data_IF_936294606266
#
_entry.id   IF_936294606266
#
_cell.length_a   1.000
_cell.length_b   1.000
_cell.length_c   1.000
_cell.angle_alpha   90.00
_cell.angle_beta   90.00
_cell.angle_gamma   90.00
#
_symmetry.space_group_name_H-M   'P 1'
#
loop_
_entity.id
_entity.type
_entity.pdbx_description
1 polymer ?
#
# COMPACT_ATOMS: atom_id res chain seq x y z
N UNK A 1 -21.48 11.28 28.13
CA UNK A 1 -20.17 11.06 28.68
C UNK A 1 -19.18 11.51 27.44
N UNK A 2 -18.33 11.74 27.54
CA UNK A 2 -17.49 12.43 26.38
C UNK A 2 -16.42 11.20 26.02
N UNK A 3 -16.63 10.06 25.51
CA UNK A 3 -15.70 8.97 25.55
C UNK A 3 -14.00 9.08 25.20
N UNK A 4 -13.40 8.59 26.38
CA UNK A 4 -11.96 9.04 26.67
C UNK A 4 -11.26 8.98 25.43
N UNK A 5 -10.54 10.18 25.09
CA UNK A 5 -9.52 10.55 23.82
C UNK A 5 -8.07 9.58 24.01
N UNK A 6 -7.95 8.27 23.11
CA UNK A 6 -7.07 7.54 22.50
C UNK A 6 -5.65 8.29 22.62
N UNK A 7 -5.04 8.35 23.81
CA UNK A 7 -3.64 9.16 22.95
C UNK A 7 -2.32 8.74 22.47
N UNK A 8 -1.34 8.84 21.58
CA UNK A 8 -0.62 8.34 20.56
C UNK A 8 0.99 9.31 20.27
N UNK A 9 1.80 8.49 21.15
CA UNK A 9 2.87 9.42 20.66
C UNK A 9 3.13 8.91 19.06
N UNK A 10 3.06 10.60 18.03
CA UNK A 10 3.83 9.86 16.80
C UNK A 10 5.56 9.75 16.28
N UNK A 11 5.93 10.13 17.61
CA UNK A 11 7.67 10.03 17.41
C UNK A 11 8.19 8.49 17.80
N UNK A 12 6.61 7.87 18.39
CA UNK A 12 7.60 6.34 18.72
C UNK A 12 8.31 5.23 17.44
N UNK A 13 8.72 4.42 17.81
CA UNK A 13 8.94 3.74 16.79
C UNK A 13 10.46 4.45 15.46
N UNK A 14 9.59 4.24 14.38
CA UNK A 14 10.53 4.97 13.25
C UNK A 14 10.08 6.43 13.04
N UNK A 15 9.25 6.78 13.87
CA UNK A 15 8.34 8.27 14.31
C UNK A 15 7.92 8.61 12.90
N UNK A 16 7.88 8.12 11.96
CA UNK A 16 7.60 8.68 10.57
C UNK A 16 5.58 8.53 10.35
N UNK A 17 5.97 8.26 9.08
CA UNK A 17 3.79 9.14 8.84
C UNK A 17 3.11 8.26 8.76
N UNK A 18 3.64 6.91 9.11
CA UNK A 18 2.83 5.33 9.44
C UNK A 18 2.02 5.25 10.66
N UNK A 19 2.90 5.63 11.88
CA UNK A 19 2.38 6.11 13.46
C UNK A 19 0.78 6.64 12.62
N UNK A 20 0.88 7.81 11.99
CA UNK A 20 -0.05 8.85 11.46
C UNK A 20 -0.89 8.10 11.53
N UNK A 21 -0.77 7.23 10.08
CA UNK A 21 -1.80 6.55 9.38
C UNK A 21 -2.60 5.43 9.71
N UNK A 22 -1.61 4.72 10.52
CA UNK A 22 -1.82 3.57 11.05
C UNK A 22 -2.92 3.64 12.09
N UNK A 23 -2.71 5.09 12.88
CA UNK A 23 -3.49 5.37 14.28
C UNK A 23 -5.29 6.10 13.89
N UNK A 24 -5.26 6.53 12.65
CA UNK A 24 -5.88 7.59 12.25
C UNK A 24 -7.38 6.29 11.36
N UNK A 25 -6.71 5.51 10.98
CA UNK A 25 -7.44 4.25 10.24
C UNK A 25 -8.16 3.34 11.25
N UNK A 26 -7.10 3.55 12.53
CA UNK A 26 -8.32 2.21 13.44
C UNK A 26 -8.67 3.38 14.14
N UNK A 27 -8.81 4.48 14.19
CA UNK A 27 -9.49 5.47 15.02
C UNK A 27 -11.03 5.31 14.30
N UNK A 28 -10.68 5.73 13.09
CA UNK A 28 -11.98 5.93 12.01
C UNK A 28 -13.09 4.33 12.34
N UNK A 29 -11.83 3.44 12.23
CA UNK A 29 -12.59 2.03 12.16
C UNK A 29 -13.11 1.34 13.31
N UNK A 30 -12.71 2.21 14.33
CA UNK A 30 -13.42 1.41 15.88
C UNK A 30 -14.19 2.23 16.46
N UNK A 31 -14.61 3.86 15.67
CA UNK A 31 -15.45 4.90 16.36
C UNK A 31 -14.30 5.66 17.63
N UNK A 32 -12.90 5.64 17.78
CA UNK A 32 -13.12 5.66 18.78
C UNK A 32 -11.83 7.36 18.60
N UNK A 33 -12.10 8.32 19.66
CA UNK A 33 -11.57 9.78 19.23
C UNK A 33 -9.47 9.27 19.53
N UNK A 34 -9.12 10.23 18.79
CA UNK A 34 -7.74 9.85 18.86
C UNK A 34 -6.93 11.50 18.71
N UNK A 35 -5.84 11.34 19.78
CA UNK A 35 -4.80 12.80 19.82
C UNK A 35 -3.24 12.05 19.50
N UNK A 36 -3.28 12.53 18.25
CA UNK A 36 -1.26 11.97 18.06
C UNK A 36 -0.92 13.13 18.28
N UNK A 37 0.75 13.25 19.56
CA UNK A 37 1.03 14.53 19.42
C UNK A 37 2.68 14.23 19.06
N UNK A 38 3.51 14.82 18.96
CA UNK A 38 4.86 14.76 18.55
C UNK A 38 5.00 14.24 17.04
N UNK A 39 3.89 14.28 16.22
CA UNK A 39 4.25 13.65 14.62
C UNK A 39 5.32 14.77 13.74
N UNK A 40 5.91 13.02 13.90
CA UNK A 40 7.39 13.28 13.09
C UNK A 40 8.33 14.31 14.05
N UNK A 41 8.29 14.61 14.92
CA UNK A 41 9.42 15.13 15.79
C UNK A 41 10.67 15.14 15.38
N UNK A 42 11.14 13.46 15.25
CA UNK A 42 12.80 12.90 14.68
C UNK A 42 13.01 13.35 13.27
N UNK A 43 12.18 13.85 12.73
CA UNK A 43 12.50 14.36 11.04
C UNK A 43 13.03 15.40 10.64
N UNK A 44 14.16 15.68 9.80
CA UNK A 44 14.27 16.64 9.42
C UNK A 44 13.58 17.68 8.89
N UNK A 45 12.26 17.81 8.76
CA UNK A 45 11.41 18.32 8.85
C UNK A 45 10.06 17.71 9.69
N UNK A 46 9.71 18.19 10.95
CA UNK A 46 8.42 17.84 11.70
C UNK A 46 7.61 18.20 11.50
N UNK A 47 6.30 17.62 11.95
CA UNK A 47 5.32 17.88 11.47
C UNK A 47 4.53 17.50 10.12
N UNK A 48 3.31 17.77 10.34
CA UNK A 48 2.52 17.15 9.21
C UNK A 48 3.38 18.03 7.53
N UNK A 49 3.51 16.91 6.53
CA UNK A 49 3.76 17.25 4.93
C UNK A 49 2.31 17.12 4.67
N UNK A 50 2.36 17.66 3.02
CA UNK A 50 1.40 17.24 2.38
C UNK A 50 0.60 16.05 2.35
N UNK A 51 1.68 14.98 2.20
CA UNK A 51 0.62 13.53 1.83
C UNK A 51 0.05 13.39 3.13
N UNK A 52 0.84 13.75 4.13
CA UNK A 52 0.00 13.55 5.51
C UNK A 52 -1.30 14.03 6.18
N UNK A 53 -1.01 15.26 5.18
CA UNK A 53 -2.83 16.00 5.83
C UNK A 53 -3.30 16.21 4.80
N UNK A 54 -3.37 15.20 3.95
CA UNK A 54 -3.88 14.93 2.59
C UNK A 54 -4.75 13.28 3.45
N UNK A 55 -3.65 13.01 3.69
CA UNK A 55 -4.31 11.55 4.52
C UNK A 55 -5.51 11.83 5.89
N UNK A 56 -5.04 12.56 6.48
CA UNK A 56 -6.34 13.13 8.10
C UNK A 56 -6.72 13.94 7.14
N UNK A 57 -7.18 14.79 6.29
CA UNK A 57 -8.38 15.50 5.62
C UNK A 57 -9.10 14.61 4.71
N UNK A 58 -8.64 13.28 4.48
CA UNK A 58 -9.07 12.05 3.62
C UNK A 58 -10.33 11.51 4.16
N UNK A 59 -9.52 11.45 4.85
CA UNK A 59 -9.81 10.10 6.14
C UNK A 59 -10.93 10.81 7.12
N UNK A 60 -10.85 12.49 7.50
CA UNK A 60 -12.09 13.20 7.68
C UNK A 60 -13.04 13.23 7.09
N UNK A 61 -13.20 13.21 5.55
CA UNK A 61 -13.85 13.57 4.82
C UNK A 61 -14.59 12.15 4.26
N UNK A 62 -13.97 10.96 4.57
CA UNK A 62 -14.91 9.69 4.68
C UNK A 62 -15.33 8.76 5.77
N UNK A 63 -15.10 9.60 7.00
CA UNK A 63 -15.73 9.76 7.58
C UNK A 63 -16.19 10.52 8.77
N UNK A 64 -16.55 11.79 8.42
CA UNK A 64 -17.03 12.88 8.96
C UNK A 64 -16.58 13.54 10.27
N UNK A 65 -15.23 12.89 10.36
CA UNK A 65 -14.50 13.26 11.62
C UNK A 65 -13.94 14.53 11.90
N UNK A 66 -14.79 15.30 13.25
CA UNK A 66 -13.75 16.35 13.05
C UNK A 66 -12.95 16.07 13.50
N UNK A 67 -11.66 17.27 13.01
CA UNK A 67 -10.23 16.89 13.11
C UNK A 67 -9.77 18.37 13.26
N UNK A 68 -8.83 18.58 14.33
CA UNK A 68 -8.03 19.91 15.31
C UNK A 68 -6.78 19.40 14.77
N UNK A 69 -5.64 21.00 14.72
CA UNK A 69 -4.18 20.93 14.19
C UNK A 69 -4.20 20.71 12.71
N UNK A 70 -4.84 19.84 11.78
CA UNK A 70 -4.89 19.67 10.12
C UNK A 70 -4.40 20.48 9.35
N UNK A 71 -3.09 20.95 9.63
CA UNK A 71 -2.28 21.67 8.91
C UNK A 71 -0.66 21.68 8.92
N UNK A 72 -0.25 21.84 7.84
CA UNK A 72 1.11 21.79 7.58
C UNK A 72 1.83 22.16 8.70
N UNK A 73 2.65 21.14 9.14
CA UNK A 73 3.89 21.51 9.88
C UNK A 73 3.42 21.23 11.43
N UNK A 74 2.09 20.82 11.64
CA UNK A 74 1.19 20.26 12.60
C UNK A 74 1.83 19.29 13.43
N UNK A 75 1.95 19.28 14.41
CA UNK A 75 2.84 18.05 15.14
C UNK A 75 2.07 18.06 16.24
N UNK A 76 0.81 18.26 16.27
CA UNK A 76 -0.80 17.70 17.09
C UNK A 76 -2.02 17.27 16.09
N UNK A 77 -2.51 16.05 16.10
CA UNK A 77 -3.85 16.06 15.42
C UNK A 77 -4.94 15.68 16.61
N UNK A 78 -5.75 16.15 17.03
CA UNK A 78 -6.98 15.31 17.55
C UNK A 78 -7.92 15.10 16.12
N UNK A 79 -8.34 14.01 16.40
CA UNK A 79 -9.53 13.25 15.69
C UNK A 79 -10.31 12.73 15.66
N UNK A 80 -11.44 12.75 16.02
CA UNK A 80 -13.18 12.56 16.15
C UNK A 80 -13.63 11.87 15.67
N UNK A 81 -13.53 10.44 15.15
CA UNK A 81 -14.20 10.06 13.61
C UNK A 81 -15.89 9.98 14.35
N UNK A 82 -16.63 10.27 13.02
CA UNK A 82 -17.59 9.42 12.95
C UNK A 82 -17.71 8.68 11.77
N UNK A 83 -19.27 7.87 11.12
CA UNK A 83 -19.47 6.41 10.53
C UNK A 83 -18.46 6.52 9.35
N UNK A 84 -18.07 5.89 8.84
CA UNK A 84 -17.10 5.81 7.30
C UNK A 84 -18.36 5.85 6.62
N UNK A 85 -18.48 6.89 5.89
CA UNK A 85 -19.47 6.87 4.61
C UNK A 85 -18.83 5.77 2.59
N UNK A 86 -19.17 5.12 2.45
CA UNK A 86 -19.27 4.75 1.15
C UNK A 86 -19.49 5.42 0.17
N UNK A 87 -18.85 5.62 -1.19
CA UNK A 87 -19.16 6.95 -2.15
C UNK A 87 -17.82 7.25 -3.17
N UNK A 88 -18.07 8.19 -3.56
CA UNK A 88 -17.10 8.83 -4.70
C UNK A 88 -16.00 10.11 -4.03
N UNK A 89 -15.00 9.93 -4.16
CA UNK A 89 -14.16 10.85 -3.53
C UNK A 89 -12.95 11.22 -4.27
N UNK A 90 -12.42 12.44 -3.96
CA UNK A 90 -11.69 13.34 -5.20
C UNK A 90 -10.55 13.89 -3.61
N UNK A 91 -9.15 13.59 -3.78
CA UNK A 91 -8.32 14.06 -3.52
C UNK A 91 -7.29 14.05 -3.91
N UNK A 92 -6.21 15.80 -3.88
CA UNK A 92 -5.19 16.05 -4.58
C UNK A 92 -4.14 16.37 -3.29
N UNK A 93 -2.89 15.23 -3.32
CA UNK A 93 -1.56 15.89 -2.64
C UNK A 93 -0.66 17.17 -2.66
N UNK A 94 -1.33 17.81 -4.12
CA UNK A 94 -1.19 19.10 -4.20
C UNK A 94 0.42 19.56 -4.74
N UNK A 95 1.18 18.38 -4.41
CA UNK A 95 3.15 18.01 -5.00
C UNK A 95 3.17 16.28 -5.56
N UNK A 96 4.58 16.23 -4.73
CA UNK A 96 4.92 14.61 -5.48
C UNK A 96 5.00 13.70 -4.39
N UNK A 97 4.06 13.86 -3.18
CA UNK A 97 3.90 13.79 -2.31
C UNK A 97 2.71 11.93 -2.50
N UNK A 98 3.05 11.12 -1.96
CA UNK A 98 2.91 9.85 -2.24
C UNK A 98 0.94 9.69 -2.23
N UNK A 99 0.79 9.21 -3.15
CA UNK A 99 -0.91 8.36 -3.50
C UNK A 99 -1.10 7.59 -3.05
N UNK A 100 -0.16 6.55 -2.92
CA UNK A 100 -0.43 5.23 -2.33
C UNK A 100 -0.12 5.17 -1.11
N UNK A 101 0.54 6.37 -0.37
CA UNK A 101 0.62 6.34 1.25
C UNK A 101 -0.86 6.23 1.83
N UNK A 102 -1.52 7.78 0.77
CA UNK A 102 -2.87 8.32 1.07
C UNK A 102 -3.56 7.42 1.28
N UNK A 103 -3.74 6.73 0.24
CA UNK A 103 -4.63 5.16 0.09
C UNK A 103 -4.31 3.80 0.95
N UNK A 104 -3.17 3.52 1.58
CA UNK A 104 -2.92 3.18 2.56
C UNK A 104 -4.06 3.43 3.74
N UNK A 105 -3.96 4.54 4.23
CA UNK A 105 -4.42 5.12 5.26
C UNK A 105 -6.53 4.69 5.00
N UNK A 106 -6.65 4.92 3.71
CA UNK A 106 -7.98 5.04 3.62
C UNK A 106 -8.84 3.86 2.75
N UNK A 107 -7.95 2.52 2.48
CA UNK A 107 -8.41 1.47 2.13
C UNK A 107 -9.29 0.39 2.99
N UNK A 108 -8.67 0.03 4.09
CA UNK A 108 -9.24 -0.83 4.23
C UNK A 108 -10.38 -0.07 5.62
N UNK A 109 -10.65 1.16 5.84
CA UNK A 109 -11.62 1.81 5.99
C UNK A 109 -12.85 1.93 5.16
N UNK A 110 -12.07 1.79 3.93
CA UNK A 110 -13.71 1.78 3.46
C UNK A 110 -14.41 0.68 2.67
N UNK A 111 -13.16 -0.57 2.66
CA UNK A 111 -13.34 -1.74 2.51
C UNK A 111 -14.37 -2.38 3.71
N UNK A 112 -14.31 -2.37 4.89
CA UNK A 112 -14.85 -2.16 5.91
C UNK A 112 -16.46 -1.73 5.63
N UNK A 113 -16.62 -0.39 5.16
CA UNK A 113 -17.60 0.13 5.05
C UNK A 113 -18.75 -0.79 4.63
N UNK A 114 -19.96 -0.25 4.45
CA UNK A 114 -21.50 -1.25 4.28
C UNK A 114 -21.82 -0.65 2.70
N UNK A 115 -20.85 -0.39 2.01
CA UNK A 115 -20.98 -0.20 0.58
C UNK A 115 -19.99 -0.04 -0.63
N UNK A 116 -20.20 -0.32 -2.15
CA UNK A 116 -18.92 0.40 -2.88
C UNK A 116 -18.28 1.72 -2.60
N UNK A 117 -17.04 2.11 -2.87
CA UNK A 117 -16.50 3.17 -2.73
C UNK A 117 -15.05 3.58 -4.46
N UNK A 118 -15.81 4.47 -4.90
CA UNK A 118 -14.07 5.15 -5.79
C UNK A 118 -13.54 6.59 -5.44
N UNK A 119 -12.16 5.96 -5.21
CA UNK A 119 -11.34 6.94 -4.97
C UNK A 119 -10.13 7.06 -6.03
N UNK A 120 -9.99 9.04 -6.32
CA UNK A 120 -9.08 9.12 -7.02
C UNK A 120 -8.53 10.01 -6.32
N UNK A 121 -6.60 9.57 -6.54
CA UNK A 121 -6.15 10.24 -6.19
C UNK A 121 -4.99 11.02 -7.42
N UNK A 122 -4.80 12.31 -6.36
CA UNK A 122 -3.95 12.98 -7.39
C UNK A 122 -2.14 13.14 -6.66
N UNK A 123 -1.48 13.19 -7.66
CA UNK A 123 0.23 13.19 -6.54
C UNK A 123 1.33 12.00 -7.25
N UNK A 124 2.23 12.06 -5.98
CA UNK A 124 3.07 10.95 -6.71
C UNK A 124 2.59 9.52 -6.64
N UNK A 125 2.87 8.99 -7.87
CA UNK A 125 2.61 7.31 -7.75
C UNK A 125 4.07 6.28 -8.03
N UNK A 126 5.07 7.02 -8.55
CA UNK A 126 6.35 6.47 -8.06
C UNK A 126 7.34 7.34 -7.74
N UNK A 127 7.24 6.84 -6.38
CA UNK A 127 8.15 8.28 -5.79
C UNK A 127 9.58 7.62 -4.91
N UNK A 128 10.05 8.06 -4.61
CA UNK A 128 11.28 7.44 -3.31
C UNK A 128 10.42 7.62 -1.86
N UNK A 129 10.84 6.52 -1.31
CA UNK A 129 10.06 6.20 -0.05
C UNK A 129 8.54 6.03 0.33
N UNK A 130 8.27 5.58 -0.83
CA UNK A 130 6.75 4.94 -0.85
C UNK A 130 6.74 3.96 -1.85
N UNK A 131 5.83 2.82 -1.63
CA UNK A 131 5.68 1.86 -2.59
C UNK A 131 5.49 2.35 -3.96
N UNK A 132 5.37 2.20 -5.27
CA UNK A 132 5.25 2.79 -6.25
C UNK A 132 3.37 1.69 -6.85
N UNK A 133 2.89 2.77 -7.14
CA UNK A 133 1.35 2.28 -7.64
C UNK A 133 1.30 0.89 -8.29
N UNK A 134 2.30 0.17 -9.07
CA UNK A 134 2.27 -0.74 -8.96
C UNK A 134 2.57 -2.14 -8.38
N UNK A 135 3.28 -1.82 -7.53
CA UNK A 135 3.05 -2.99 -6.00
C UNK A 135 1.82 -2.49 -5.56
N UNK A 136 1.74 -1.80 -4.93
CA UNK A 136 0.21 -1.77 -4.76
C UNK A 136 -1.23 -2.59 -5.21
N UNK A 137 -0.81 -2.47 -7.16
CA UNK A 137 -1.76 -3.37 -7.94
C UNK A 137 -1.37 -4.63 -7.85
N UNK A 138 0.10 -5.13 -7.62
CA UNK A 138 0.34 -6.47 -8.12
C UNK A 138 0.79 -7.33 -6.90
N UNK A 139 0.92 -6.96 -5.57
CA UNK A 139 1.20 -7.42 -4.70
C UNK A 139 0.06 -7.14 -3.16
N UNK A 140 0.15 -5.84 -3.45
CA UNK A 140 -0.99 -5.66 -1.96
C UNK A 140 -2.31 -5.94 -2.20
N UNK A 141 -2.54 -5.22 -3.19
CA UNK A 141 -4.20 -5.93 -3.23
C UNK A 141 -4.25 -7.43 -3.55
N UNK A 142 -3.65 -8.17 -4.03
CA UNK A 142 -3.98 -9.69 -4.06
C UNK A 142 -3.81 -9.56 -2.73
N UNK A 143 -2.74 -9.85 -2.26
CA UNK A 143 -2.99 -10.07 -0.47
C UNK A 143 -3.74 -9.31 0.29
N UNK A 144 -4.58 -8.39 0.20
CA UNK A 144 -5.72 -8.03 0.88
C UNK A 144 -7.07 -9.32 0.38
N UNK A 145 -6.90 -9.05 -0.74
CA UNK A 145 -8.27 -10.62 -1.38
C UNK A 145 -7.95 -11.43 -1.01
N UNK A 146 -7.17 -12.04 -0.17
CA UNK A 146 -6.63 -13.37 0.33
C UNK A 146 -7.89 -13.11 1.87
N UNK A 147 -7.11 -12.08 2.32
CA UNK A 147 -7.86 -11.28 3.93
C UNK A 147 -9.39 -10.98 3.82
N UNK A 148 -9.88 -10.95 2.33
CA UNK A 148 -11.29 -11.01 2.01
C UNK A 148 -11.79 -9.61 1.95
N UNK A 149 -10.62 -8.21 1.73
CA UNK A 149 -10.70 -6.94 0.85
C UNK A 149 -10.26 -7.09 -0.26
N UNK A 150 -11.56 -6.96 -1.45
CA UNK A 150 -11.45 -6.44 -2.50
C UNK A 150 -11.30 -5.27 -3.07
N UNK A 151 -10.51 -5.14 -4.05
CA UNK A 151 -10.56 -3.27 -4.45
C UNK A 151 -9.79 -3.79 -5.98
N UNK A 152 -9.77 -2.48 -6.56
CA UNK A 152 -8.85 -2.95 -7.94
C UNK A 152 -8.36 -1.35 -8.17
N UNK A 153 -7.12 -1.40 -8.40
CA UNK A 153 -6.09 -0.18 -8.90
C UNK A 153 -6.16 0.18 -9.94
N UNK A 154 -6.27 1.13 -10.60
CA UNK A 154 -5.86 1.69 -12.19
C UNK A 154 -4.71 2.94 -11.86
N UNK A 155 -3.77 2.90 -12.77
CA UNK A 155 -2.94 4.46 -12.84
C UNK A 155 -3.09 4.51 -13.86
N UNK A 156 -3.92 6.30 -14.16
CA UNK A 156 -4.36 6.26 -15.33
C UNK A 156 -3.09 7.64 -15.69
N UNK A 157 -2.31 8.06 -14.75
CA UNK A 157 -0.52 8.28 -15.00
C UNK A 157 -0.28 8.77 -14.01
N UNK A 158 0.80 8.41 -14.37
CA UNK A 158 2.52 8.45 -13.88
C UNK A 158 2.64 9.58 -12.91
N UNK A 159 3.34 9.78 -11.74
CA UNK A 159 3.70 11.07 -11.33
C UNK A 159 5.18 10.49 -10.66
N UNK A 160 6.30 11.14 -11.22
CA UNK A 160 7.36 10.97 -10.33
C UNK A 160 8.17 12.63 -10.03
N UNK A 161 8.43 12.43 -9.10
CA UNK A 161 9.46 13.27 -8.01
C UNK A 161 10.22 14.15 -9.12
N UNK A 162 10.28 15.59 -9.22
CA UNK A 162 9.53 16.27 -8.05
C UNK A 162 8.26 16.91 -8.53
N UNK A 163 8.15 16.15 -9.84
CA UNK A 163 6.82 17.00 -10.25
C UNK A 163 5.38 16.48 -9.67
N UNK A 164 5.19 14.96 -9.43
CA UNK A 164 4.14 15.01 -8.75
C UNK A 164 2.81 14.32 -10.00
N UNK A 165 1.60 15.08 -9.82
CA UNK A 165 1.01 15.05 -10.37
C UNK A 165 0.27 13.76 -11.38
N UNK A 166 0.80 12.48 -10.78
CA UNK A 166 0.26 11.03 -11.22
C UNK A 166 -1.24 11.05 -10.60
N UNK A 167 -1.72 10.32 -11.45
CA UNK A 167 -3.39 10.19 -10.93
C UNK A 167 -3.57 8.49 -10.90
N UNK A 168 -3.98 7.97 -9.93
CA UNK A 168 -4.10 6.60 -9.38
C UNK A 168 -6.28 6.60 -9.44
N UNK A 169 -7.40 5.73 -9.67
CA UNK A 169 -7.93 5.26 -9.85
C UNK A 169 -8.30 4.31 -8.59
N UNK A 170 -8.99 4.13 -7.70
CA UNK A 170 -9.06 2.61 -6.61
C UNK A 170 -10.72 2.78 -6.57
N UNK A 171 -11.17 1.33 -6.91
CA UNK A 171 -12.78 0.96 -6.66
C UNK A 171 -12.30 -0.17 -5.72
N UNK A 172 -13.33 0.09 -4.41
CA UNK A 172 -13.61 -0.92 -3.51
C UNK A 172 -14.51 -1.52 -3.50
N UNK A 173 -15.44 -2.65 -2.44
CA UNK A 173 -16.36 -3.11 -3.00
C UNK A 173 -17.29 -3.11 -1.65
N UNK A 174 -16.36 -2.53 -0.68
CA UNK A 174 -17.29 -2.51 0.74
C UNK A 174 -17.77 -3.76 1.13
N UNK A 175 -18.00 -3.80 2.46
CA UNK A 175 -18.75 -4.94 3.31
C UNK A 175 -17.91 -6.06 3.73
N UNK A 176 -16.62 -5.60 3.63
CA UNK A 176 -15.61 -7.18 3.49
C UNK A 176 -15.62 -7.66 4.64
N UNK A 177 -16.09 -9.05 4.08
CA UNK A 177 -15.84 -10.14 5.73
C UNK A 177 -14.38 -10.67 5.86
N UNK A 178 -13.66 -10.21 7.02
CA UNK A 178 -12.33 -10.48 7.13
C UNK A 178 -12.00 -12.31 7.49
N UNK A 179 -11.45 -12.58 7.08
CA UNK A 179 -10.57 -13.65 7.65
C UNK A 179 -9.04 -14.15 7.81
N UNK A 180 -8.81 -14.88 8.65
CA UNK A 180 -7.06 -15.06 8.29
C UNK A 180 -6.24 -15.88 7.49
N UNK A 181 -5.36 -15.21 7.09
CA UNK A 181 -4.16 -15.84 6.84
C UNK A 181 -2.97 -16.40 7.02
N UNK A 182 -2.49 -17.31 6.10
CA UNK A 182 -1.18 -18.12 6.76
C UNK A 182 0.03 -17.86 5.53
N UNK A 183 1.00 -16.92 5.62
CA UNK A 183 1.64 -16.51 4.42
C UNK A 183 3.29 -17.05 5.04
N UNK A 184 3.26 -18.00 5.17
CA UNK A 184 4.59 -18.83 5.87
C UNK A 184 5.39 -19.27 5.15
N UNK A 185 5.13 -19.85 3.88
CA UNK A 185 6.70 -21.17 3.19
C UNK A 185 5.74 -20.50 1.91
N UNK A 186 6.73 -20.05 1.05
CA UNK A 186 6.56 -20.12 -0.50
C UNK A 186 6.40 -21.74 -0.94
N UNK A 187 5.22 -22.17 -1.85
CA UNK A 187 5.16 -23.16 -2.74
C UNK A 187 6.42 -23.47 -3.79
N UNK A 188 5.80 -24.57 -4.41
CA UNK A 188 6.47 -24.43 -5.81
C UNK A 188 6.06 -23.54 -6.68
N UNK A 189 7.16 -23.41 -7.90
CA UNK A 189 6.81 -23.02 -9.06
C UNK A 189 7.25 -21.20 -9.05
N UNK A 190 8.09 -20.95 -9.52
CA UNK A 190 8.87 -19.61 -9.62
C UNK A 190 8.49 -19.06 -10.84
N UNK A 191 7.73 -17.91 -10.87
CA UNK A 191 7.26 -16.87 -12.11
C UNK A 191 7.65 -16.04 -11.90
N UNK A 192 8.46 -15.15 -12.55
CA UNK A 192 8.76 -13.87 -12.76
C UNK A 192 8.62 -12.59 -13.96
N UNK A 193 7.82 -12.08 -13.15
CA UNK A 193 7.36 -11.05 -14.62
C UNK A 193 7.81 -9.56 -14.34
N UNK A 194 7.69 -8.56 -15.16
CA UNK A 194 8.41 -6.77 -14.39
C UNK A 194 7.90 -5.82 -15.49
N UNK A 195 8.12 -5.25 -15.18
CA UNK A 195 7.85 -3.71 -16.00
C UNK A 195 9.08 -2.87 -16.30
N UNK A 196 9.64 -2.39 -16.89
CA UNK A 196 10.57 -1.72 -17.27
C UNK A 196 9.74 -0.11 -17.91
N UNK A 197 10.12 1.14 -17.00
CA UNK A 197 9.26 1.78 -17.79
C UNK A 197 10.11 3.37 -18.24
N UNK A 198 9.68 4.33 -18.73
CA UNK A 198 10.08 5.78 -18.76
C UNK A 198 9.20 6.53 -19.01
N UNK A 199 9.34 8.18 -18.51
CA UNK A 199 8.23 8.75 -18.83
C UNK A 199 9.56 10.35 -18.95
N UNK A 200 8.64 10.30 -20.16
CA UNK A 200 9.75 11.60 -20.45
C UNK A 200 11.03 11.54 -20.27
N UNK A 201 12.18 10.28 -21.17
CA UNK A 201 12.57 10.47 -21.53
C UNK A 201 13.35 9.23 -22.29
N UNK A 202 14.28 8.94 -23.09
CA UNK A 202 14.12 7.57 -24.19
C UNK A 202 14.11 6.39 -23.42
N UNK A 203 13.14 5.84 -24.73
CA UNK A 203 12.83 4.70 -24.14
C UNK A 203 14.08 3.68 -24.20
N UNK A 204 14.91 3.88 -24.88
CA UNK A 204 16.44 2.81 -24.80
C UNK A 204 17.06 2.49 -23.49
N UNK A 205 16.49 3.75 -22.39
CA UNK A 205 16.54 3.96 -20.98
C UNK A 205 15.89 2.70 -20.24
N UNK A 206 14.88 2.26 -20.64
CA UNK A 206 14.18 1.10 -20.21
C UNK A 206 14.62 -0.16 -21.06
N UNK A 207 14.54 0.07 -22.12
CA UNK A 207 15.21 -0.97 -22.76
C UNK A 207 16.30 -1.89 -22.34
N UNK A 208 17.73 -0.81 -21.77
CA UNK A 208 19.01 -1.29 -20.86
C UNK A 208 18.62 -1.70 -19.82
N UNK A 209 17.62 -1.10 -18.90
CA UNK A 209 16.76 -1.56 -17.51
C UNK A 209 16.52 -2.88 -17.66
N UNK A 210 15.82 -3.22 -18.62
CA UNK A 210 15.13 -4.85 -19.03
C UNK A 210 16.52 -5.53 -19.32
N UNK A 211 17.43 -4.90 -20.32
CA UNK A 211 17.72 -5.97 -20.62
C UNK A 211 19.12 -6.21 -19.83
N UNK A 212 19.68 -5.68 -18.48
CA UNK A 212 20.47 -5.86 -17.83
C UNK A 212 19.67 -7.10 -16.55
N UNK A 213 18.66 -6.27 -16.12
CA UNK A 213 17.87 -7.20 -15.40
C UNK A 213 17.80 -8.63 -15.94
N UNK A 214 17.21 -9.11 -17.59
CA UNK A 214 17.27 -10.33 -17.98
C UNK A 214 18.99 -10.87 -17.72
N UNK A 215 19.62 -9.96 -18.57
CA UNK A 215 21.24 -10.59 -18.05
C UNK A 215 21.06 -11.45 -17.21
N UNK A 216 20.88 -10.53 -15.86
CA UNK A 216 21.41 -10.85 -14.42
C UNK A 216 20.72 -12.15 -13.62
N UNK A 217 19.26 -12.17 -14.38
CA UNK A 217 18.34 -12.96 -13.95
C UNK A 217 18.87 -14.49 -14.58
N UNK A 218 19.39 -14.15 -15.87
CA UNK A 218 19.77 -15.66 -16.27
C UNK A 218 20.86 -16.19 -15.80
N UNK A 219 22.26 -15.29 -15.45
CA UNK A 219 23.28 -15.58 -14.61
C UNK A 219 22.62 -16.85 -13.14
N UNK A 220 21.58 -16.54 -12.86
CA UNK A 220 21.16 -17.43 -11.45
C UNK A 220 19.75 -18.31 -12.10
N UNK A 221 19.88 -18.36 -13.30
CA UNK A 221 19.34 -19.54 -14.31
C UNK A 221 17.80 -19.37 -13.60
N UNK A 222 17.47 -18.04 -13.67
CA UNK A 222 15.66 -17.37 -13.76
C UNK A 222 15.67 -16.72 -15.05
N UNK A 223 14.65 -17.12 -15.85
CA UNK A 223 14.16 -16.33 -16.60
C UNK A 223 12.55 -15.86 -16.03
N UNK A 224 12.58 -14.66 -16.61
CA UNK A 224 11.61 -13.47 -16.25
C UNK A 224 11.01 -12.85 -17.96
N UNK A 225 9.85 -11.97 -17.39
CA UNK A 225 8.87 -11.68 -18.75
C UNK A 225 9.01 -9.95 -18.12
N UNK A 226 9.75 -9.14 -18.52
CA UNK A 226 10.08 -7.56 -18.58
C UNK A 226 9.44 -6.83 -19.68
N UNK A 227 8.10 -5.98 -19.74
CA UNK A 227 7.66 -5.56 -20.46
C UNK A 227 8.10 -4.04 -20.05
N UNK A 228 8.41 -3.25 -21.58
CA UNK A 228 9.06 -2.02 -21.66
C UNK A 228 7.87 -1.02 -21.82
N UNK A 229 7.48 0.12 -21.30
CA UNK A 229 6.99 0.96 -20.95
C UNK A 229 7.16 2.46 -20.86
N UNK A 230 6.61 2.75 -22.20
CA UNK A 230 6.49 4.71 -21.83
C UNK A 230 5.44 5.27 -21.52
N UNK A 231 5.72 5.83 -20.13
CA UNK A 231 4.55 6.08 -19.40
C UNK A 231 3.77 7.78 -19.15
N UNK A 232 2.34 7.47 -19.64
CA UNK A 232 2.24 9.38 -19.37
C UNK A 232 2.49 9.82 -18.16
N UNK A 233 3.49 10.99 -18.16
CA UNK A 233 3.50 11.63 -16.68
C UNK A 233 3.99 13.18 -16.93
N UNK A 234 3.74 14.04 -16.35
CA UNK A 234 3.86 15.68 -16.16
C UNK A 234 5.46 15.45 -15.99
N UNK A 235 6.02 14.56 -15.24
CA UNK A 235 7.22 14.99 -14.55
C UNK A 235 8.57 13.65 -15.35
N UNK A 236 9.44 13.56 -15.22
CA UNK A 236 10.33 12.93 -16.10
C UNK A 236 10.69 12.25 -14.82
N UNK A 237 11.24 10.61 -15.64
CA UNK A 237 11.48 9.72 -14.22
C UNK A 237 11.78 8.55 -15.43
N UNK A 238 12.53 7.03 -14.33
CA UNK A 238 12.71 5.86 -14.89
C UNK A 238 12.03 4.84 -13.76
N UNK A 239 11.63 3.68 -14.23
CA UNK A 239 11.12 2.57 -13.26
C UNK A 239 11.62 1.30 -13.52
N UNK A 240 11.89 0.35 -12.73
CA UNK A 240 12.10 -1.05 -13.33
C UNK A 240 11.35 -1.73 -11.38
N UNK A 241 10.30 -2.97 -12.32
CA UNK A 241 9.82 -3.30 -11.17
C UNK A 241 9.75 -4.98 -11.53
N UNK A 242 9.75 -5.76 -10.79
CA UNK A 242 9.69 -7.24 -10.94
C UNK A 242 9.00 -7.57 -9.58
N UNK A 243 8.47 -8.97 -10.01
CA UNK A 243 7.62 -9.35 -9.32
C UNK A 243 7.09 -11.19 -9.46
N UNK A 244 7.63 -11.41 -8.17
CA UNK A 244 8.14 -13.08 -7.95
C UNK A 244 6.67 -13.70 -7.10
N UNK A 245 6.35 -14.34 -8.31
CA UNK A 245 4.49 -15.53 -7.82
C UNK A 245 5.68 -16.56 -7.35
N UNK A 246 5.38 -16.93 -6.60
CA UNK A 246 5.95 -18.27 -6.05
C UNK A 246 4.85 -19.28 -4.99
N UNK A 247 4.02 -20.50 -5.43
CA UNK A 247 2.89 -21.09 -4.85
C UNK A 247 1.90 -19.94 -4.40
N UNK A 248 1.17 -18.93 -5.35
CA UNK A 248 0.56 -17.96 -5.32
C UNK A 248 0.62 -17.21 -4.35
N UNK A 249 1.55 -17.09 -3.88
CA UNK A 249 2.21 -15.59 -2.88
C UNK A 249 2.91 -14.38 -3.72
N UNK A 250 3.11 -13.55 -3.66
CA UNK A 250 3.77 -12.55 -4.49
C UNK A 250 4.37 -11.82 -3.94
N UNK A 251 5.58 -11.14 -4.30
CA UNK A 251 7.11 -10.36 -3.69
C UNK A 251 6.78 -9.43 -4.95
N UNK A 252 7.19 -8.25 -4.48
CA UNK A 252 7.42 -7.18 -5.24
C UNK A 252 9.00 -6.59 -4.74
N UNK A 253 9.88 -5.74 -5.92
CA UNK A 253 10.85 -5.70 -5.76
C UNK A 253 10.74 -4.35 -6.93
N UNK A 254 11.27 -3.21 -6.39
CA UNK A 254 11.62 -2.05 -7.48
C UNK A 254 12.57 -1.08 -7.31
N UNK A 255 13.29 -0.29 -8.28
CA UNK A 255 13.99 0.97 -8.20
C UNK A 255 13.72 1.49 -9.22
N UNK A 256 14.15 3.12 -8.59
CA UNK A 256 13.87 4.08 -9.43
C UNK A 256 14.88 4.89 -9.83
N UNK A 257 14.85 5.50 -11.23
CA UNK A 257 16.38 6.30 -11.76
C UNK A 257 15.79 7.69 -11.48
N UNK A 258 17.06 8.36 -10.85
CA UNK A 258 17.54 9.55 -10.25
C UNK A 258 19.03 9.89 -11.55
N UNK A 259 18.58 11.51 -11.62
CA UNK A 259 19.46 11.98 -12.38
C UNK A 259 21.27 11.36 -12.15
N UNK A 260 21.18 10.77 -12.84
CA UNK A 260 23.04 10.64 -12.93
C UNK A 260 23.53 9.21 -12.47
N UNK A 261 21.68 8.45 -12.38
CA UNK A 261 22.32 6.81 -12.20
C UNK A 261 22.22 6.08 -13.58
N UNK A 262 22.89 5.12 -13.93
CA UNK A 262 22.80 4.52 -14.70
C UNK A 262 21.64 3.83 -14.89
N UNK A 263 20.88 3.32 -16.52
CA UNK A 263 20.12 2.50 -16.21
C UNK A 263 20.40 1.01 -15.87
N UNK A 264 21.53 0.19 -15.83
CA UNK A 264 21.89 -0.54 -15.29
C UNK A 264 21.70 -0.79 -13.96
N UNK A 265 22.11 0.49 -13.27
CA UNK A 265 22.22 0.51 -11.97
C UNK A 265 20.79 -0.02 -11.34
N UNK A 266 19.70 0.60 -11.53
CA UNK A 266 18.52 0.57 -11.53
C UNK A 266 17.73 -0.67 -11.64
N UNK A 267 18.55 -1.56 -12.41
CA UNK A 267 18.27 -3.03 -12.85
C UNK A 267 18.53 -3.44 -11.53
N UNK A 268 20.00 -3.41 -11.62
CA UNK A 268 20.86 -4.13 -10.42
C UNK A 268 20.09 -3.84 -9.10
N UNK A 269 19.83 -2.93 -8.22
CA UNK A 269 18.82 -2.59 -6.99
C UNK A 269 17.58 -3.55 -7.01
N UNK A 270 16.82 -3.60 -8.21
CA UNK A 270 15.63 -4.30 -8.02
C UNK A 270 15.95 -5.77 -8.05
N UNK A 271 16.84 -6.15 -9.17
CA UNK A 271 17.12 -7.95 -9.08
C UNK A 271 17.81 -7.95 -7.77
N UNK A 272 18.68 -7.78 -7.27
CA UNK A 272 19.52 -7.38 -6.15
C UNK A 272 18.66 -7.62 -4.79
N UNK A 273 17.43 -6.99 -4.45
CA UNK A 273 16.22 -7.20 -3.54
C UNK A 273 15.69 -8.51 -4.05
N UNK A 274 15.29 -8.78 -5.27
CA UNK A 274 14.47 -10.10 -5.42
C UNK A 274 15.45 -11.21 -5.26
N UNK A 275 16.78 -11.00 -5.79
CA UNK A 275 17.48 -12.61 -5.23
C UNK A 275 18.18 -12.65 -3.63
N UNK A 276 17.97 -11.92 -3.25
CA UNK A 276 18.12 -11.80 -1.84
C UNK A 276 17.08 -12.47 -1.11
N UNK A 277 15.50 -11.65 -1.83
CA UNK A 277 14.30 -12.45 -1.06
C UNK A 277 14.50 -13.67 -1.35
N UNK A 278 14.71 -14.54 -2.72
CA UNK A 278 14.93 -15.80 -3.24
C UNK A 278 16.13 -16.56 -2.21
N UNK A 279 16.67 -16.06 -1.52
CA UNK A 279 17.82 -16.90 -0.97
C UNK A 279 17.14 -17.95 0.12
N UNK A 280 16.00 -17.19 1.14
CA UNK A 280 15.46 -17.61 1.77
C UNK A 280 13.67 -18.27 1.14
N UNK A 281 12.90 -18.59 2.52
CA UNK A 281 11.63 -19.32 2.19
C UNK A 281 10.47 -18.33 2.76
N UNK A 282 10.56 -16.66 3.01
CA UNK A 282 9.99 -16.11 3.61
C UNK A 282 8.66 -16.04 2.98
N UNK A 283 7.18 -16.32 3.47
CA UNK A 283 6.16 -15.40 2.95
C UNK A 283 5.94 -14.17 2.17
N UNK A 284 6.63 -13.60 2.70
CA UNK A 284 6.22 -12.31 2.69
C UNK A 284 7.52 -11.41 1.95
N UNK A 285 7.62 -10.28 1.30
CA UNK A 285 8.44 -9.54 1.13
C UNK A 285 8.94 -8.52 2.40
N UNK A 286 9.75 -7.63 2.77
CA UNK A 286 9.98 -6.57 3.84
C UNK A 286 8.64 -5.57 3.96
N UNK A 287 7.86 -5.39 2.62
CA UNK A 287 7.29 -4.28 2.28
C UNK A 287 5.98 -4.74 2.83
N UNK A 288 5.34 -5.67 2.13
CA UNK A 288 4.44 -5.81 2.50
C UNK A 288 3.91 -6.41 3.80
N UNK A 289 5.39 -7.22 4.36
CA UNK A 289 4.62 -7.70 6.01
C UNK A 289 3.84 -6.31 6.84
N UNK A 290 4.93 -4.95 7.06
CA UNK A 290 4.07 -4.34 7.77
C UNK A 290 2.81 -3.92 6.81
N UNK A 291 2.35 -4.05 6.06
CA UNK A 291 1.14 -3.59 5.54
C UNK A 291 0.00 -4.34 5.58
N UNK A 292 0.56 -5.51 6.09
CA UNK A 292 -0.86 -6.37 6.35
C UNK A 292 -1.12 -6.55 7.96
N UNK A 293 -0.14 -5.50 8.61
CA UNK A 293 -0.24 -6.15 9.72
C UNK A 293 -1.77 -5.78 10.62
N UNK A 294 -2.25 -4.35 9.83
CA UNK A 294 -3.17 -3.58 10.52
C UNK A 294 -4.88 -4.92 9.78
N UNK A 295 -4.67 -4.92 8.81
CA UNK A 295 -5.59 -5.38 8.38
C UNK A 295 -6.06 -7.22 8.97
N UNK A 296 -4.76 -7.99 9.13
CA UNK A 296 -4.50 -9.16 9.65
C UNK A 296 -5.02 -9.14 11.43
N UNK A 297 -4.55 -8.00 12.08
CA UNK A 297 -5.09 -7.39 13.28
C UNK A 297 -6.77 -7.55 13.78
N UNK A 298 -7.53 -7.14 12.34
CA UNK A 298 -8.62 -6.94 12.25
C UNK A 298 -9.63 -8.22 11.88
N UNK A 299 -8.88 -9.07 11.42
CA UNK A 299 -9.38 -10.13 11.14
C UNK A 299 -10.24 -11.78 12.03
N UNK A 300 -11.17 -11.98 12.15
CA UNK A 300 -11.20 -12.91 13.55
C UNK A 300 -10.22 -14.14 13.37
N UNK A 301 -9.83 -14.70 14.52
CA UNK A 301 -9.01 -16.00 14.33
C UNK A 301 -7.17 -15.38 14.40
N UNK A 302 -6.54 -16.64 13.95
CA UNK A 302 -5.03 -16.43 14.09
C UNK A 302 -4.38 -16.21 12.49
N UNK A 303 -3.63 -15.16 12.52
CA UNK A 303 -2.91 -15.08 11.16
C UNK A 303 -1.68 -15.07 11.56
N UNK A 304 -1.24 -15.97 10.52
CA UNK A 304 0.41 -15.87 10.34
C UNK A 304 1.43 -15.67 9.55
N UNK A 305 2.03 -14.76 8.54
CA UNK A 305 3.31 -14.56 7.83
C UNK A 305 4.83 -14.82 8.27
N UNK A 306 5.51 -14.85 7.23
CA UNK A 306 7.34 -15.06 7.55
C UNK A 306 7.73 -13.68 6.82
N UNK A 307 8.73 -12.89 7.00
CA UNK A 307 9.38 -11.91 6.18
C UNK A 307 10.82 -12.25 5.66
N UNK A 308 11.20 -11.65 4.77
CA UNK A 308 12.43 -12.26 4.16
C UNK A 308 13.27 -11.30 5.65
N UNK A 309 12.82 -10.39 5.99
CA UNK A 309 13.25 -8.98 7.07
C UNK A 309 12.56 -8.34 7.78
N UNK A 310 12.83 -8.64 9.36
CA UNK A 310 12.05 -7.79 10.20
C UNK A 310 12.56 -6.18 9.93
N UNK A 311 11.70 -5.25 9.30
CA UNK A 311 11.88 -3.72 9.11
C UNK A 311 11.16 -2.89 10.28
N UNK A 312 12.06 -1.78 10.30
CA UNK A 312 11.17 -1.19 11.87
C UNK A 312 10.09 -0.56 11.87
N UNK A 313 9.41 -0.31 10.61
CA UNK A 313 8.38 -0.50 9.91
C UNK A 313 7.62 -1.06 10.33
N UNK A 314 8.07 -2.49 10.58
CA UNK A 314 6.97 -3.54 10.45
C UNK A 314 6.94 -3.62 12.62
N UNK A 315 8.07 -3.08 13.16
CA UNK A 315 8.03 -3.35 14.79
C UNK A 315 7.04 -1.80 15.00
N UNK A 316 7.57 -0.93 14.39
CA UNK A 316 6.40 0.48 14.63
C UNK A 316 5.30 -0.45 14.65
N UNK A 317 4.57 -0.61 13.03
CA UNK A 317 3.42 -0.82 13.06
C UNK A 317 2.74 -1.45 13.79
N UNK A 318 3.18 -2.78 14.11
CA UNK A 318 3.00 -4.06 15.64
C UNK A 318 2.54 -3.27 16.52
N UNK A 319 3.57 -2.81 17.32
CA UNK A 319 3.06 -1.13 18.55
C UNK A 319 2.30 -0.77 18.16
N UNK A 320 1.99 0.07 17.13
CA UNK A 320 1.11 0.72 17.47
C UNK A 320 -0.31 0.43 16.81
N UNK A 321 -0.81 -1.04 16.80
CA UNK A 321 -1.50 -1.51 16.42
C UNK A 321 -1.97 -2.26 17.42
N UNK A 322 -1.03 -3.12 18.27
CA UNK A 322 -1.27 -3.62 19.54
C UNK A 322 -1.90 -2.61 20.59
N UNK A 323 -1.33 -1.63 20.99
CA UNK A 323 -1.38 -0.38 21.70
C UNK A 323 -3.05 -0.14 21.79
N UNK A 324 -3.93 0.35 20.03
CA UNK A 324 -5.09 0.47 20.05
C UNK A 324 -6.28 -0.27 20.06
N UNK A 325 -5.55 -1.88 19.83
CA UNK A 325 -6.66 -2.65 19.40
C UNK A 325 -6.27 -3.77 20.81
N UNK A 326 -5.27 -3.79 21.37
CA UNK A 326 -5.02 -4.34 22.66
C UNK A 326 -4.71 -6.11 21.74
N UNK A 327 -5.39 -6.73 20.89
CA UNK A 327 -4.89 -7.75 20.04
C UNK A 327 -3.44 -8.60 20.65
N UNK A 328 -3.76 -9.97 20.58
CA UNK A 328 -2.18 -10.72 21.03
C UNK A 328 -1.83 -10.86 19.52
N UNK A 329 -0.61 -10.17 19.52
CA UNK A 329 0.89 -10.12 18.53
C UNK A 329 1.99 -10.49 18.77
N UNK A 330 2.67 -11.16 18.51
CA UNK A 330 4.09 -11.94 18.67
C UNK A 330 4.87 -11.42 17.27
N UNK A 331 5.71 -10.88 17.18
CA UNK A 331 6.96 -10.47 15.95
C UNK A 331 8.11 -11.16 16.65
N UNK A 332 8.76 -12.21 15.86
CA UNK A 332 9.86 -12.61 16.40
C UNK A 332 10.76 -12.33 15.09
N UNK A 333 12.10 -12.42 15.55
CA UNK A 333 13.53 -12.10 14.36
C UNK A 333 14.08 -10.75 15.16
N UNK A 334 15.24 -10.77 14.84
CA UNK A 334 15.89 -9.09 15.08
C UNK A 334 15.56 -8.14 13.45
N UNK A 335 15.86 -7.15 14.04
CA UNK A 335 15.69 -5.88 13.03
C UNK A 335 16.67 -6.26 11.65
N UNK A 336 16.18 -6.41 10.57
CA UNK A 336 17.57 -6.48 9.59
C UNK A 336 17.56 -8.02 9.09
N UNK A 337 16.98 -8.78 9.82
CA UNK A 337 17.21 -10.38 9.63
C UNK A 337 15.69 -10.84 9.35
N UNK A 338 15.50 -11.84 8.88
CA UNK A 338 14.28 -12.94 8.45
C UNK A 338 13.69 -12.80 9.75
N UNK A 339 12.50 -13.13 10.04
CA UNK A 339 11.70 -13.09 10.47
C UNK A 339 10.01 -13.53 10.63
N UNK A 340 9.33 -13.56 11.66
CA UNK A 340 7.64 -14.23 11.34
C UNK A 340 6.99 -13.01 12.48
N UNK A 341 5.63 -13.60 12.19
CA UNK A 341 4.39 -12.34 13.20
C UNK A 341 3.39 -13.24 13.00
N UNK A 342 2.94 -13.32 14.31
CA UNK A 342 1.78 -13.95 14.40
C UNK A 342 0.53 -13.31 15.37
N UNK A 343 -0.61 -12.83 14.38
CA UNK A 343 -1.61 -12.07 15.21
C UNK A 343 -2.79 -12.92 15.65
N UNK A 344 -3.36 -12.72 16.82
CA UNK A 344 -4.60 -13.18 17.09
C UNK A 344 -5.65 -12.01 16.99
N UNK A 345 -6.29 -12.12 15.70
CA UNK A 345 -7.12 -10.33 15.41
C UNK A 345 -8.26 -11.01 16.22
N UNK A 346 -8.81 -9.62 16.39
CA UNK A 346 -9.75 -9.19 17.48
C UNK A 346 -11.44 -9.46 16.42
N UNK A 347 -11.91 -9.53 15.07
CA UNK A 347 -12.71 -9.96 14.75
C UNK A 347 -13.76 -8.80 14.81
N UNK A 348 -13.14 -7.15 14.23
CA UNK A 348 -14.12 -6.35 14.13
C UNK A 348 -15.14 -6.44 12.85
N UNK A 349 -15.96 -7.25 13.53
CA UNK A 349 -16.95 -6.86 12.08
C UNK A 349 -17.93 -5.44 11.72
N UNK A 350 -17.57 -5.06 10.83
CA UNK A 350 -18.49 -3.92 10.27
C UNK A 350 -19.42 -3.87 11.24
N UNK A 351 -19.58 -1.97 11.55
CA UNK A 351 -20.85 -2.06 12.21
C UNK A 351 -21.96 -1.94 10.99
N UNK A 352 -22.52 -3.17 10.71
CA UNK A 352 -23.75 -2.91 9.77
C UNK A 352 -24.45 -3.62 10.40
N UNK A 353 -25.72 -2.85 10.86
CA UNK A 353 -27.19 -3.25 11.78
C UNK A 353 -27.42 -4.88 11.45
N UNK A 354 -27.44 -5.83 12.37
CA UNK A 354 -27.92 -6.89 12.13
C UNK A 354 -28.79 -7.19 11.08
N UNK A 355 -28.86 -7.80 10.76
CA UNK A 355 -30.14 -9.12 9.67
C UNK A 355 -29.07 -10.67 9.26
N UNK A 356 -29.17 -11.40 10.17
CA UNK A 356 -28.95 -12.70 10.13
C UNK A 356 -29.20 -13.69 8.38
N UNK A 357 -28.46 -13.25 7.36
CA UNK A 357 -29.09 -14.11 6.45
C UNK A 357 -27.52 -14.99 6.07
N UNK A 358 -27.57 -16.52 5.84
CA UNK A 358 -26.46 -16.93 5.67
C UNK A 358 -26.06 -16.39 4.13
N UNK A 359 -24.66 -15.77 4.27
CA UNK A 359 -24.08 -15.75 3.35
C UNK A 359 -23.28 -16.53 2.16
N UNK A 360 -23.78 -16.54 1.20
CA UNK A 360 -23.59 -17.31 -0.30
C UNK A 360 -22.44 -16.91 -0.94
N UNK A 361 -21.53 -17.46 -0.64
CA UNK A 361 -20.14 -17.18 -1.59
C UNK A 361 -20.38 -16.55 -2.71
N UNK A 362 -20.56 -14.94 -2.24
CA UNK A 362 -20.50 -13.93 -3.56
C UNK A 362 -19.23 -13.93 -4.66
N UNK A 363 -18.74 -14.39 -5.33
CA UNK A 363 -17.97 -14.09 -6.46
C UNK A 363 -17.51 -12.62 -7.01
N UNK A 364 -16.63 -11.86 -6.98
CA UNK A 364 -16.21 -10.69 -6.90
C UNK A 364 -16.97 -10.42 -8.92
N UNK A 365 -17.75 -8.84 -8.45
CA UNK A 365 -18.30 -8.89 -9.54
C UNK A 365 -17.54 -8.61 -11.18
N UNK A 366 -16.57 -8.33 -10.94
CA UNK A 366 -15.49 -8.21 -11.83
C UNK A 366 -14.72 -9.22 -12.72
N UNK A 367 -15.04 -10.58 -12.42
CA UNK A 367 -14.50 -11.85 -12.48
C UNK A 367 -15.39 -12.15 -14.19
N UNK A 368 -14.37 -11.27 -15.26
CA UNK A 368 -14.55 -11.10 -16.31
C UNK A 368 -13.78 -10.59 -17.52
N UNK A 369 -13.06 -9.72 -17.54
CA UNK A 369 -11.47 -9.86 -17.74
C UNK A 369 -10.43 -10.59 -17.43
N UNK A 370 -9.70 -11.32 -17.94
CA UNK A 370 -8.68 -11.55 -17.92
C UNK A 370 -7.14 -10.37 -17.55
N UNK A 371 -6.25 -10.59 -16.95
CA UNK A 371 -4.74 -9.76 -16.92
C UNK A 371 -4.24 -9.74 -19.14
N UNK A 372 -4.64 -8.88 -19.71
CA UNK A 372 -4.13 -8.63 -21.08
C UNK A 372 -5.38 -7.61 -22.06
N UNK A 373 -6.58 -7.19 -21.64
CA UNK A 373 -7.36 -6.56 -22.47
C UNK A 373 -7.16 -5.02 -22.15
N UNK A 374 -6.53 -4.82 -23.45
CA UNK A 374 -6.05 -3.66 -24.01
C UNK A 374 -7.04 -2.36 -23.65
N UNK A 375 -7.03 -1.45 -22.98
CA UNK A 375 -8.26 -0.33 -23.28
C UNK A 375 -8.82 -0.02 -24.50
N UNK A 376 -9.86 0.28 -24.72
CA UNK A 376 -10.33 0.24 -26.20
C UNK A 376 -9.79 1.92 -26.50
N UNK A 377 -9.51 2.42 -27.63
CA UNK A 377 -8.50 3.46 -27.96
C UNK A 377 -9.50 4.62 -28.31
N UNK A 378 -9.60 5.42 -28.05
CA UNK A 378 -10.28 6.81 -28.00
C UNK A 378 -10.75 6.92 -29.55
N UNK A 379 -11.52 6.59 -30.27
CA UNK A 379 -11.98 7.12 -31.72
C UNK A 379 -11.93 8.78 -31.75
N UNK A 380 -11.08 8.71 -32.42
CA UNK A 380 -11.39 10.37 -32.88
C UNK A 380 -12.82 10.92 -33.90
N UNK A 381 -13.66 11.40 -32.89
CA UNK A 381 -14.95 12.26 -33.73
C UNK A 381 -14.08 13.29 -34.27
N UNK A 382 -13.43 13.74 -35.25
CA UNK A 382 -13.55 14.89 -36.20
C UNK A 382 -15.06 14.89 -36.64
N UNK A 383 -15.72 15.46 -36.45
CA UNK A 383 -17.04 15.58 -37.20
C UNK A 383 -16.98 17.48 -37.49
N UNK A 384 -16.78 17.89 -38.76
CA UNK A 384 -16.73 19.54 -39.67
C UNK A 384 -17.71 19.96 -38.88
#
# INVERSE_FOLDING_TARGET
MEEPVLTIDGSQGEGGGQVLRTTLALSAIRGVPVEIHSIRARRKIPGLQAQHLTAVTALAGVSGARVEGAHLGSQRVLFVPGPIQPGEYRFDVGTAGSTVLVLQALLVPLALAGGPSRITLTGGTHVPWSPPADYMREVWLPALADLGLCARLDVGRWGFYPKGGGRVVVEVEGGADLRPITLVQRGGGLRLRGVSAVANLPRGIAERQRDRALRRLAVEGRDAEIAVIEAESPGTGSFLMLVAEVGGLRAGFSALGERGKPAERVAEEAVNALLEFLKGEAGCDPHLADQLILPMALAPGTSRLTTSRVTRHLLTTAQVVQQILGCPMQVGGEEGSPGHVTIQGSGVGGQGSGIGGSAERREPRWKGRGPGAEPPHPKSAIRN
#
